data_IF_414265989928
#
_entry.id   IF_414265989928
#
_cell.length_a   1.000
_cell.length_b   1.000
_cell.length_c   1.000
_cell.angle_alpha   90.00
_cell.angle_beta   90.00
_cell.angle_gamma   90.00
#
_symmetry.space_group_name_H-M   'P 1'
#
loop_
_entity.id
_entity.type
_entity.pdbx_description
1 polymer ?
#
# COMPACT_ATOMS: atom_id res chain seq x y z
N UNK A 1 12.69 23.14 -2.18
CA UNK A 1 11.65 23.42 -2.82
C UNK A 1 11.07 23.27 -1.31
N UNK A 2 10.37 24.32 -0.54
CA UNK A 2 9.43 23.85 0.70
C UNK A 2 8.61 23.53 0.32
N UNK A 3 8.25 22.06 1.82
CA UNK A 3 7.13 21.55 1.84
C UNK A 3 6.14 22.34 2.11
N UNK A 4 4.74 22.43 1.91
CA UNK A 4 3.70 23.37 2.27
C UNK A 4 3.02 22.53 3.36
N UNK A 5 2.82 22.73 4.72
CA UNK A 5 2.37 22.41 5.79
C UNK A 5 0.44 22.79 4.95
N UNK A 6 -0.50 21.77 4.81
CA UNK A 6 -1.31 22.07 4.61
C UNK A 6 -2.59 21.78 5.77
N UNK A 7 -2.81 22.37 6.29
CA UNK A 7 -4.05 22.52 7.26
C UNK A 7 -4.80 21.73 6.72
N UNK A 8 -5.80 20.52 7.66
CA UNK A 8 -6.57 19.37 7.27
C UNK A 8 -6.41 18.56 5.92
N UNK A 9 -5.66 18.38 5.67
CA UNK A 9 -4.59 17.78 4.70
C UNK A 9 -4.99 16.05 5.49
N UNK A 10 -6.40 15.56 5.11
CA UNK A 10 -6.38 14.14 5.90
C UNK A 10 -5.75 13.24 4.67
N UNK A 11 -4.69 12.52 5.47
CA UNK A 11 -4.00 11.28 4.14
C UNK A 11 -5.40 10.70 3.63
N UNK A 12 -5.10 10.93 2.12
CA UNK A 12 -5.99 9.85 1.69
C UNK A 12 -5.19 8.83 1.69
N UNK A 13 -5.67 7.66 2.78
CA UNK A 13 -5.26 6.24 3.37
C UNK A 13 -5.99 5.25 2.03
N UNK A 14 -4.42 5.42 1.24
CA UNK A 14 -5.03 4.05 0.16
C UNK A 14 -4.99 3.02 0.75
N UNK A 15 -5.51 2.05 0.57
CA UNK A 15 -5.63 0.51 0.61
C UNK A 15 -4.07 -0.23 0.57
N UNK A 16 -3.90 -0.65 1.46
CA UNK A 16 -2.04 -1.12 1.20
C UNK A 16 -1.83 -1.70 0.15
N UNK A 17 -0.67 -1.63 -0.35
CA UNK A 17 -0.14 -1.50 -1.89
C UNK A 17 0.30 -3.26 -2.20
N UNK A 18 0.37 -4.33 -1.52
CA UNK A 18 0.69 -5.38 -1.43
C UNK A 18 -0.10 -6.19 -0.31
N UNK A 19 -0.34 -7.69 -0.50
CA UNK A 19 -1.11 -8.32 0.23
C UNK A 19 -0.36 -9.72 0.13
N UNK A 20 0.18 -10.00 1.72
CA UNK A 20 0.61 -11.33 1.85
C UNK A 20 -0.07 -12.51 2.10
N UNK A 21 -0.14 -13.52 0.68
CA UNK A 21 -1.00 -14.61 0.62
C UNK A 21 -0.84 -15.53 1.84
N UNK A 22 0.53 -15.74 2.48
CA UNK A 22 0.65 -16.28 3.31
C UNK A 22 0.04 -16.44 4.51
N UNK A 23 0.18 -14.96 5.23
CA UNK A 23 -0.28 -14.50 6.50
C UNK A 23 -1.59 -13.55 6.27
N UNK A 24 -2.35 -13.54 5.53
CA UNK A 24 -3.14 -12.75 4.67
C UNK A 24 -3.15 -11.27 5.54
N UNK A 25 -2.11 -10.58 5.58
CA UNK A 25 -1.92 -8.89 6.00
C UNK A 25 -1.51 -8.45 4.81
N UNK A 26 -1.68 -7.56 4.87
CA UNK A 26 -2.12 -6.29 3.88
C UNK A 26 -1.02 -5.11 4.63
N UNK A 27 -0.24 -4.42 3.98
CA UNK A 27 1.05 -3.93 4.41
C UNK A 27 1.40 -3.06 3.47
N UNK A 28 2.19 -2.15 3.62
CA UNK A 28 2.57 -1.16 2.74
C UNK A 28 4.31 -1.07 2.50
N UNK A 29 4.87 -0.31 1.60
CA UNK A 29 5.98 -0.29 1.21
C UNK A 29 6.50 -1.20 0.20
N UNK A 30 7.73 -2.13 0.26
CA UNK A 30 8.73 -2.97 -0.74
C UNK A 30 7.49 -4.54 -1.11
N UNK A 31 7.97 -4.90 -2.01
CA UNK A 31 7.16 -6.42 -1.86
C UNK A 31 8.24 -7.05 -1.02
N UNK A 32 7.47 -7.12 0.26
CA UNK A 32 8.51 -7.29 1.08
C UNK A 32 7.38 -7.82 2.77
N UNK A 33 6.97 -8.81 2.88
CA UNK A 33 6.25 -9.03 4.17
C UNK A 33 7.50 -9.21 5.23
N UNK A 34 6.83 -8.30 6.36
CA UNK A 34 8.01 -8.57 7.76
C UNK A 34 7.44 -9.42 8.44
N UNK A 35 6.49 -9.83 8.25
CA UNK A 35 5.73 -11.13 9.17
C UNK A 35 6.23 -12.36 8.89
N UNK A 36 6.80 -12.65 7.36
CA UNK A 36 6.92 -13.82 6.68
C UNK A 36 8.38 -13.81 6.43
N UNK A 37 9.13 -12.43 6.70
CA UNK A 37 10.53 -12.02 5.89
C UNK A 37 10.85 -12.35 4.59
N UNK A 38 9.59 -12.78 3.81
CA UNK A 38 9.71 -12.42 2.68
C UNK A 38 9.17 -12.29 1.12
N UNK A 39 9.20 -11.74 0.26
CA UNK A 39 8.90 -11.23 -0.96
C UNK A 39 8.01 -11.54 -1.65
N UNK A 40 8.00 -13.44 -0.88
CA UNK A 40 7.51 -14.72 -2.46
C UNK A 40 5.97 -14.57 -2.19
N UNK A 41 5.53 -14.39 -1.58
CA UNK A 41 3.49 -14.51 -1.48
C UNK A 41 3.76 -13.10 -1.33
N UNK A 42 4.13 -11.76 -1.83
CA UNK A 42 3.66 -10.40 -2.13
C UNK A 42 3.08 -10.52 -3.02
N UNK A 43 1.87 -9.86 -3.30
CA UNK A 43 1.11 -9.74 -4.54
C UNK A 43 0.33 -8.14 -3.98
N UNK A 44 0.38 -7.20 -5.42
CA UNK A 44 0.01 -6.10 -5.29
C UNK A 44 -1.30 -6.71 -4.89
N UNK A 45 -2.00 -5.49 -4.28
CA UNK A 45 -3.51 -5.53 -3.60
C UNK A 45 -4.11 -4.36 -4.88
N UNK A 46 -4.42 -5.26 -6.07
CA UNK A 46 -5.45 -4.50 -7.38
C UNK A 46 -6.51 -3.65 -6.32
N UNK A 47 -6.30 -3.08 -5.61
CA UNK A 47 -8.01 -2.45 -5.65
C UNK A 47 -8.52 -1.59 -6.37
N UNK A 48 -9.69 -1.82 -7.20
CA UNK A 48 -10.46 -1.81 -8.59
C UNK A 48 -10.74 -0.50 -8.62
N UNK A 49 -9.82 0.31 -7.72
CA UNK A 49 -9.85 2.12 -8.07
C UNK A 49 -8.53 2.82 -8.28
N UNK A 50 -7.77 1.47 -9.32
CA UNK A 50 -6.73 1.91 -10.56
C UNK A 50 -7.54 2.23 -11.41
N UNK A 51 -8.95 1.96 -11.45
CA UNK A 51 -10.00 2.42 -12.76
C UNK A 51 -10.53 3.84 -11.84
N UNK A 52 -9.81 5.07 -12.18
CA UNK A 52 -10.14 6.15 -12.32
C UNK A 52 -8.77 7.06 -13.32
N UNK A 53 -9.50 6.79 -14.25
CA UNK A 53 -9.89 7.83 -15.37
C UNK A 53 -8.84 8.68 -15.14
N UNK A 54 -7.74 8.60 -16.49
CA UNK A 54 -7.61 9.99 -16.75
C UNK A 54 -8.84 10.23 -17.96
#
# INVERSE_FOLDING_TARGET
RLQQFVPDALPVVRKASWHCRQCHHDYYGEQYCTHCQTGGFSIPRTTQEEICEF
#
